data_IF_508968375345
#
_entry.id   IF_508968375345
#
_cell.length_a   1.000
_cell.length_b   1.000
_cell.length_c   1.000
_cell.angle_alpha   90.00
_cell.angle_beta   90.00
_cell.angle_gamma   90.00
#
_symmetry.space_group_name_H-M   'P 1'
#
loop_
_entity.id
_entity.type
_entity.pdbx_description
1 polymer ?
#
# COMPACT_ATOMS: atom_id res chain seq x y z
N UNK A 1 18.76 20.40 23.11
CA UNK A 1 19.82 19.21 22.25
C UNK A 1 18.90 18.81 21.41
N UNK A 2 19.13 18.91 19.95
CA UNK A 2 18.88 18.67 18.71
C UNK A 2 18.72 17.20 18.90
N UNK A 3 19.88 16.27 19.04
CA UNK A 3 19.43 14.86 18.87
C UNK A 3 18.21 14.40 19.83
N UNK A 4 18.22 14.79 21.08
CA UNK A 4 16.93 14.09 22.06
C UNK A 4 15.70 14.64 21.35
N UNK A 5 15.44 15.60 20.98
CA UNK A 5 14.15 15.92 19.69
C UNK A 5 13.85 15.13 18.52
N UNK A 6 14.82 14.78 18.03
CA UNK A 6 14.79 14.06 17.18
C UNK A 6 14.22 12.73 17.21
N UNK A 7 15.03 11.74 18.25
CA UNK A 7 14.98 10.53 19.08
C UNK A 7 13.15 10.97 19.38
N UNK A 8 12.85 11.73 19.83
CA UNK A 8 11.49 11.73 20.41
C UNK A 8 10.50 11.66 19.33
N UNK A 9 10.67 12.54 18.16
CA UNK A 9 10.20 12.83 16.87
C UNK A 9 10.32 11.15 16.18
N UNK A 10 11.30 10.78 16.28
CA UNK A 10 11.37 9.38 15.33
C UNK A 10 10.27 8.18 16.58
N UNK A 11 10.35 8.37 17.16
CA UNK A 11 9.41 7.53 18.20
C UNK A 11 8.04 7.63 18.43
N UNK A 12 7.75 8.91 18.08
CA UNK A 12 6.20 9.60 17.68
C UNK A 12 5.81 8.73 16.22
N UNK A 13 6.88 9.29 15.27
CA UNK A 13 6.09 8.97 13.89
C UNK A 13 6.74 7.21 13.41
N UNK A 14 7.03 6.47 14.33
CA UNK A 14 7.74 5.42 14.08
C UNK A 14 6.04 4.19 13.88
N UNK A 15 5.58 4.14 14.68
CA UNK A 15 4.58 3.25 14.72
C UNK A 15 3.14 3.83 13.26
N UNK A 16 2.96 4.76 13.05
CA UNK A 16 2.68 5.51 11.91
C UNK A 16 2.81 5.13 10.69
N UNK A 17 4.47 5.89 9.97
CA UNK A 17 5.08 5.33 9.15
C UNK A 17 5.71 3.84 9.19
N UNK A 18 5.74 3.29 9.86
CA UNK A 18 5.80 1.80 10.01
C UNK A 18 4.43 1.08 9.28
N UNK A 19 3.08 1.41 10.09
CA UNK A 19 2.22 0.84 9.21
C UNK A 19 2.03 1.12 7.82
N UNK A 20 2.55 2.46 7.16
CA UNK A 20 2.38 3.00 5.84
C UNK A 20 3.04 1.78 5.11
N UNK A 21 4.68 1.61 5.44
CA UNK A 21 5.71 0.82 4.67
C UNK A 21 5.28 -0.72 4.91
N UNK A 22 4.92 -1.16 6.03
CA UNK A 22 4.34 -2.62 5.80
C UNK A 22 3.23 -3.11 4.81
N UNK A 23 2.47 -2.08 4.44
CA UNK A 23 1.87 -2.64 3.46
C UNK A 23 2.15 -3.11 2.30
N UNK A 24 3.42 -1.58 1.94
CA UNK A 24 4.11 -2.42 0.40
C UNK A 24 5.05 -2.64 0.51
N UNK A 25 6.04 -3.20 1.84
CA UNK A 25 7.11 -3.91 1.50
C UNK A 25 6.47 -5.27 2.49
N UNK A 26 6.48 -6.44 2.01
CA UNK A 26 6.73 -7.77 2.50
C UNK A 26 7.86 -7.89 3.13
N UNK A 27 9.28 -7.68 2.75
CA UNK A 27 10.69 -7.81 3.49
C UNK A 27 10.88 -7.19 4.57
N UNK A 28 11.22 -7.50 5.49
CA UNK A 28 11.51 -6.56 6.86
C UNK A 28 12.16 -5.49 6.83
N UNK A 29 13.81 -6.11 6.07
CA UNK A 29 14.59 -4.99 5.84
C UNK A 29 14.42 -3.95 5.09
N UNK A 30 13.90 -4.72 3.83
CA UNK A 30 12.95 -3.14 2.86
C UNK A 30 12.17 -2.25 3.37
N UNK A 31 11.28 -2.76 4.38
CA UNK A 31 10.50 -1.53 5.33
C UNK A 31 11.10 -0.86 6.08
N UNK A 32 12.10 -1.58 6.86
CA UNK A 32 12.34 -0.78 7.82
C UNK A 32 14.13 0.40 7.13
N UNK A 33 14.30 -0.18 5.88
CA UNK A 33 15.24 1.11 5.08
C UNK A 33 14.35 2.35 4.57
N UNK A 34 12.74 1.83 4.20
CA UNK A 34 11.92 2.64 3.40
C UNK A 34 11.45 3.40 4.80
N UNK A 35 11.31 3.39 5.73
CA UNK A 35 11.03 3.99 7.18
C UNK A 35 11.88 4.84 7.42
N UNK A 36 13.31 4.48 7.53
CA UNK A 36 14.41 5.64 7.65
C UNK A 36 14.34 6.53 6.75
N UNK A 37 14.34 6.24 5.56
CA UNK A 37 14.54 6.78 4.19
C UNK A 37 13.77 8.18 4.18
N UNK A 38 12.28 7.64 4.87
CA UNK A 38 11.07 8.22 4.83
C UNK A 38 11.29 9.37 5.89
N UNK A 39 11.17 9.07 6.92
CA UNK A 39 11.70 9.75 8.19
C UNK A 39 12.75 10.67 8.19
N UNK A 40 14.16 10.89 7.04
CA UNK A 40 14.93 11.65 6.93
C UNK A 40 14.80 11.93 6.22
N UNK A 41 13.31 11.98 5.27
CA UNK A 41 13.12 13.09 4.53
C UNK A 41 11.99 14.21 5.39
N UNK A 42 10.97 13.29 6.24
CA UNK A 42 9.86 14.53 7.36
C UNK A 42 11.19 15.29 7.79
N UNK A 43 12.48 15.07 8.99
CA UNK A 43 13.61 15.42 8.97
C UNK A 43 13.80 16.88 8.05
N UNK A 44 14.19 16.91 7.24
CA UNK A 44 14.60 17.38 6.51
C UNK A 44 13.69 18.18 5.78
N UNK A 45 12.57 18.28 5.87
CA UNK A 45 11.53 18.86 5.30
C UNK A 45 10.12 19.38 6.50
N UNK A 46 10.90 19.50 8.12
CA UNK A 46 9.86 19.78 9.11
C UNK A 46 10.01 21.13 8.93
N UNK A 47 11.27 21.68 9.18
CA UNK A 47 11.05 23.29 8.83
C UNK A 47 10.11 24.49 8.02
N UNK A 48 10.02 23.29 6.58
CA UNK A 48 9.01 23.89 5.66
C UNK A 48 7.13 23.69 6.07
N UNK A 49 7.63 22.68 6.75
CA UNK A 49 6.16 22.13 7.27
C UNK A 49 5.83 23.19 8.49
N UNK A 50 6.12 23.47 9.40
CA UNK A 50 5.90 24.43 10.45
C UNK A 50 6.03 25.90 10.25
N UNK A 51 6.30 26.20 8.55
CA UNK A 51 6.47 27.33 7.99
C UNK A 51 5.68 27.95 7.01
N UNK A 52 4.79 26.78 6.92
CA UNK A 52 3.74 26.68 5.17
C UNK A 52 2.72 25.99 5.75
N UNK A 53 2.84 24.66 6.29
CA UNK A 53 1.88 23.74 6.07
C UNK A 53 1.15 23.11 7.60
N UNK A 54 1.60 24.28 8.50
CA UNK A 54 0.67 23.47 10.44
C UNK A 54 -0.34 23.52 10.35
N UNK A 55 -1.13 23.73 9.30
CA UNK A 55 -2.77 23.78 9.46
C UNK A 55 -3.20 22.58 8.76
N UNK A 56 -2.27 21.66 8.01
CA UNK A 56 -2.70 20.49 7.41
C UNK A 56 -1.62 19.58 8.90
N UNK A 57 -2.80 18.53 9.06
CA UNK A 57 -2.65 17.71 10.25
C UNK A 57 -0.43 17.15 9.90
N UNK A 58 -0.36 17.01 11.22
CA UNK A 58 1.53 16.55 10.73
C UNK A 58 0.88 14.95 10.22
N UNK A 59 0.28 13.86 10.57
CA UNK A 59 -0.14 12.47 10.18
C UNK A 59 -0.40 12.68 8.81
N UNK A 60 -1.22 13.45 8.04
CA UNK A 60 -1.81 13.42 6.74
C UNK A 60 -0.34 13.68 6.27
N UNK A 61 0.72 15.02 6.56
CA UNK A 61 1.46 15.51 5.86
C UNK A 61 2.56 13.94 5.50
N UNK A 62 3.21 13.89 7.17
CA UNK A 62 4.03 12.29 7.17
C UNK A 62 3.38 10.90 6.17
N UNK A 63 2.26 10.84 6.01
CA UNK A 63 1.92 10.21 5.11
C UNK A 63 1.68 10.59 3.61
N UNK A 64 1.90 11.71 3.10
CA UNK A 64 2.04 12.28 1.91
C UNK A 64 3.46 11.73 1.21
N UNK A 65 4.31 12.02 2.55
CA UNK A 65 5.91 11.98 2.32
C UNK A 65 6.52 10.67 1.97
N UNK A 66 5.80 9.55 3.13
CA UNK A 66 6.22 8.28 3.20
C UNK A 66 5.08 7.92 1.76
N UNK A 67 3.96 7.55 1.63
CA UNK A 67 3.55 7.23 0.16
C UNK A 67 4.47 7.67 -1.58
N UNK A 68 4.68 9.10 -1.12
CA UNK A 68 5.53 9.56 -2.04
C UNK A 68 7.07 8.45 -2.16
N UNK A 69 7.36 9.03 -1.37
CA UNK A 69 8.64 7.82 -1.21
C UNK A 69 8.81 6.69 -1.54
N UNK A 70 7.61 6.13 -1.23
CA UNK A 70 7.24 4.30 -1.94
C UNK A 70 6.93 4.21 -3.11
N UNK A 71 6.19 5.21 -3.54
CA UNK A 71 5.60 5.26 -5.28
C UNK A 71 6.91 5.39 -6.26
N UNK A 72 7.64 6.39 -5.73
CA UNK A 72 9.05 6.97 -6.20
C UNK A 72 10.19 5.56 -6.10
N UNK A 73 10.26 4.96 -5.24
CA UNK A 73 11.00 3.68 -5.10
C UNK A 73 10.62 2.76 -6.07
N UNK A 74 9.07 2.04 -5.98
CA UNK A 74 8.70 1.36 -6.98
C UNK A 74 8.72 1.84 -8.48
N UNK A 75 8.51 2.61 -9.11
CA UNK A 75 8.29 2.99 -10.41
C UNK A 75 10.39 2.93 -10.84
N UNK A 76 11.34 3.08 -10.07
CA UNK A 76 12.51 2.85 -10.53
C UNK A 76 12.45 1.45 -10.61
N UNK A 77 11.77 0.74 -9.34
CA UNK A 77 12.04 -0.76 -9.53
C UNK A 77 11.24 -1.13 -11.02
N UNK A 78 10.43 -1.09 -10.83
CA UNK A 78 9.04 -1.52 -12.24
C UNK A 78 9.89 -0.86 -13.64
N UNK A 79 10.50 0.16 -13.70
CA UNK A 79 11.34 0.62 -15.11
C UNK A 79 12.57 -0.42 -15.17
N UNK A 80 13.02 -1.02 -13.95
CA UNK A 80 14.06 -1.84 -14.65
C UNK A 80 13.72 -3.21 -14.55
N UNK A 81 12.40 -4.03 -14.19
CA UNK A 81 11.58 -4.80 -14.54
C UNK A 81 11.10 -5.25 -15.72
N UNK A 82 10.21 -4.20 -16.40
CA UNK A 82 9.55 -3.26 -17.50
C UNK A 82 10.72 -3.49 -18.91
N UNK A 83 12.06 -3.63 -18.63
CA UNK A 83 13.12 -3.59 -19.28
C UNK A 83 12.82 -5.42 -19.76
N UNK A 84 12.33 -6.28 -19.11
CA UNK A 84 12.29 -8.04 -19.24
C UNK A 84 11.02 -8.09 -19.73
N UNK A 85 9.61 -7.78 -18.93
CA UNK A 85 8.78 -7.99 -19.86
C UNK A 85 7.45 -6.94 -20.26
N UNK A 86 7.11 -6.94 -21.28
CA UNK A 86 6.27 -5.94 -21.90
C UNK A 86 4.81 -7.03 -21.35
N UNK A 87 3.93 -6.07 -20.05
CA UNK A 87 2.75 -6.57 -19.76
C UNK A 87 1.69 -6.45 -20.49
N UNK A 88 1.45 -7.32 -21.51
CA UNK A 88 0.59 -6.79 -22.38
C UNK A 88 -1.16 -7.04 -21.66
N UNK A 89 -1.56 -6.02 -21.08
CA UNK A 89 -3.18 -5.35 -20.49
C UNK A 89 -3.80 -6.33 -21.38
N UNK A 90 -4.16 -6.90 -21.64
CA UNK A 90 -5.41 -7.86 -22.64
C UNK A 90 -6.81 -6.69 -22.24
N UNK A 91 -7.02 -6.24 -23.40
CA UNK A 91 -8.25 -5.25 -23.78
C UNK A 91 -9.33 -5.96 -23.16
N UNK A 92 -9.86 -7.27 -22.74
CA UNK A 92 -11.03 -7.84 -22.78
C UNK A 92 -11.63 -8.01 -21.71
N UNK A 93 -10.46 -7.57 -20.60
CA UNK A 93 -10.96 -7.17 -19.02
C UNK A 93 -12.00 -5.98 -18.68
N UNK A 94 -12.23 -5.03 -19.67
CA UNK A 94 -12.91 -4.09 -19.36
C UNK A 94 -14.22 -4.05 -19.24
N UNK A 95 -14.75 -5.14 -19.18
CA UNK A 95 -16.50 -5.27 -19.69
C UNK A 95 -16.77 -5.97 -17.72
N UNK A 96 -15.93 -6.52 -16.76
CA UNK A 96 -16.66 -6.77 -15.26
C UNK A 96 -16.35 -5.53 -14.31
N UNK A 97 -16.85 -4.23 -14.18
CA UNK A 97 -16.52 -3.18 -13.11
C UNK A 97 -18.09 -3.37 -12.05
N UNK A 98 -18.03 -4.67 -11.68
CA UNK A 98 -19.09 -5.12 -10.69
C UNK A 98 -18.59 -4.47 -9.66
N UNK A 99 -19.13 -3.30 -9.24
CA UNK A 99 -18.70 -2.78 -7.58
C UNK A 99 -19.26 -3.94 -6.67
N UNK A 100 -18.64 -4.92 -6.39
CA UNK A 100 -18.77 -5.42 -5.42
C UNK A 100 -18.13 -4.98 -3.62
N UNK A 101 -19.24 -4.85 -3.19
CA UNK A 101 -19.06 -4.60 -1.74
C UNK A 101 -18.35 -5.63 -0.61
N UNK A 102 -17.57 -4.95 0.09
CA UNK A 102 -16.74 -6.19 0.94
C UNK A 102 -17.59 -6.35 2.05
N UNK A 103 -18.34 -8.12 2.61
CA UNK A 103 -18.77 -7.92 3.64
C UNK A 103 -17.71 -7.77 4.32
N UNK A 104 -18.38 -7.04 5.40
CA UNK A 104 -17.81 -6.74 6.76
C UNK A 104 -17.58 -7.79 7.95
N UNK A 105 -17.39 -9.30 7.42
CA UNK A 105 -17.37 -10.07 8.27
C UNK A 105 -15.85 -11.37 8.12
N UNK A 106 -14.70 -9.82 7.97
CA UNK A 106 -13.62 -10.85 8.16
C UNK A 106 -12.34 -10.22 8.89
N UNK A 107 -11.49 -11.28 9.41
CA UNK A 107 -10.73 -10.49 11.10
C UNK A 107 -9.90 -10.06 9.73
N UNK A 108 -9.36 -8.65 10.83
CA UNK A 108 -8.62 -7.66 9.84
C UNK A 108 -7.02 -8.04 9.47
N UNK A 109 -6.43 -9.09 10.47
CA UNK A 109 -5.22 -10.04 10.39
C UNK A 109 -5.44 -10.62 9.37
N UNK A 110 -6.57 -11.53 8.70
CA UNK A 110 -6.66 -12.60 7.88
C UNK A 110 -6.65 -11.24 6.24
N UNK A 111 -7.14 -10.20 6.36
CA UNK A 111 -6.60 -8.86 5.61
C UNK A 111 -5.88 -8.56 4.91
N UNK A 112 -4.46 -8.62 5.76
CA UNK A 112 -3.38 -7.98 6.21
C UNK A 112 -2.64 -9.28 5.27
N UNK A 113 -2.91 -10.43 5.55
CA UNK A 113 -2.20 -11.39 5.98
C UNK A 113 -2.20 -11.95 3.37
N UNK A 114 -3.19 -11.72 3.52
CA UNK A 114 -3.78 -11.62 1.98
C UNK A 114 -3.45 -10.70 1.28
N UNK A 115 -3.25 -9.32 1.46
CA UNK A 115 -2.70 -8.20 0.44
C UNK A 115 -1.41 -8.45 0.87
N UNK A 116 -1.04 -9.38 1.52
CA UNK A 116 0.78 -9.30 1.43
C UNK A 116 0.91 -10.63 0.32
N UNK A 117 -0.16 -11.13 -0.16
CA UNK A 117 0.28 -12.41 -1.40
C UNK A 117 -0.50 -11.11 -2.70
N UNK A 118 -1.05 -10.76 -2.53
CA UNK A 118 -0.94 -10.15 -3.59
C UNK A 118 0.27 -9.28 -4.41
N UNK A 119 0.18 -9.92 -5.89
CA UNK A 119 1.25 -9.33 -6.94
C UNK A 119 1.54 -7.94 -6.84
N UNK A 120 2.57 -7.28 -7.06
CA UNK A 120 3.36 -6.01 -6.34
C UNK A 120 2.52 -4.97 -7.09
N UNK A 121 2.41 -5.22 -8.17
CA UNK A 121 1.28 -3.86 -8.50
C UNK A 121 -0.02 -4.05 -8.43
N UNK A 122 -0.60 -5.38 -8.19
CA UNK A 122 -2.16 -5.25 -7.51
C UNK A 122 -2.01 -4.74 -6.25
N UNK A 123 -1.15 -5.12 -5.19
CA UNK A 123 -0.94 -4.06 -3.98
C UNK A 123 -0.92 -2.89 -3.87
N UNK A 124 0.05 -2.81 -4.63
CA UNK A 124 0.19 -1.13 -4.96
C UNK A 124 -1.25 -0.43 -5.36
N UNK A 125 -2.08 -0.83 -6.41
CA UNK A 125 -3.27 -0.25 -6.67
C UNK A 125 -4.23 -0.29 -5.39
N UNK A 126 -3.93 -1.50 -4.94
CA UNK A 126 -5.55 -1.60 -4.02
C UNK A 126 -4.94 -0.45 -2.52
N UNK A 127 -3.44 -0.64 -2.42
CA UNK A 127 -3.35 0.41 -1.17
C UNK A 127 -3.64 1.81 -1.41
N UNK A 128 -3.27 2.05 -2.35
CA UNK A 128 -3.75 3.73 -2.77
C UNK A 128 -5.15 3.95 -2.95
N UNK A 129 -5.71 2.76 -3.51
CA UNK A 129 -7.24 3.15 -4.04
C UNK A 129 -7.83 2.84 -2.87
N UNK A 130 -7.79 1.75 -2.04
CA UNK A 130 -9.07 1.56 -0.45
C UNK A 130 -8.61 2.10 0.33
N UNK A 131 -7.37 1.93 0.62
CA UNK A 131 -6.85 2.65 1.71
C UNK A 131 -6.42 3.87 1.91
N UNK A 132 -5.72 4.41 0.98
CA UNK A 132 -4.90 5.84 1.13
C UNK A 132 -6.26 6.97 0.34
N UNK A 133 -7.43 6.13 -0.43
CA UNK A 133 -8.66 7.17 -0.96
C UNK A 133 -7.94 7.70 -2.06
N UNK A 134 -6.95 7.50 -3.57
CA UNK A 134 -6.66 8.05 -4.44
C UNK A 134 -7.28 7.62 -5.22
N UNK A 135 -8.20 8.31 -6.42
CA UNK A 135 -8.87 8.22 -7.78
C UNK A 135 -8.45 7.26 -8.58
N UNK A 136 -8.34 6.74 -9.38
CA UNK A 136 -7.89 6.10 -10.90
C UNK A 136 -6.80 6.64 -11.52
N UNK A 137 -7.32 7.66 -11.78
CA UNK A 137 -6.43 9.14 -12.59
C UNK A 137 -4.87 9.65 -11.77
N UNK A 138 -5.30 9.72 -10.48
CA UNK A 138 -4.30 9.73 -9.68
C UNK A 138 -2.92 8.91 -9.34
N UNK A 139 -3.74 7.49 -9.19
CA UNK A 139 -3.11 6.25 -9.19
C UNK A 139 -1.82 6.25 -10.28
N UNK A 140 -2.87 6.41 -11.30
CA UNK A 140 -2.65 6.37 -13.29
C UNK A 140 -1.16 7.23 -13.17
N UNK A 141 -0.89 8.36 -13.07
CA UNK A 141 -0.28 9.12 -12.73
C UNK A 141 1.05 8.79 -11.64
N UNK A 142 0.79 8.29 -10.15
CA UNK A 142 1.42 8.23 -9.41
C UNK A 142 2.64 6.55 -9.88
N UNK A 143 1.97 5.52 -10.83
CA UNK A 143 2.39 4.84 -11.05
C UNK A 143 2.96 4.05 -12.24
N UNK A 144 2.43 5.52 -13.21
CA UNK A 144 2.71 5.46 -14.84
C UNK A 144 2.21 4.77 -15.81
N UNK A 145 0.54 4.26 -15.47
CA UNK A 145 -0.07 3.54 -16.23
C UNK A 145 -1.16 4.30 -16.08
N UNK A 146 -2.25 3.56 -17.26
CA UNK A 146 -3.47 4.51 -17.50
C UNK A 146 -4.53 4.56 -16.38
N UNK A 147 -5.69 5.28 -16.06
CA UNK A 147 -6.23 4.80 -15.42
C UNK A 147 -7.33 3.54 -15.81
N UNK A 148 -7.73 3.38 -17.00
CA UNK A 148 -8.03 1.21 -17.14
C UNK A 148 -7.30 0.34 -16.54
N UNK A 149 -5.93 0.65 -16.73
CA UNK A 149 -5.03 -0.76 -15.82
C UNK A 149 -4.86 -0.15 -14.58
N UNK A 150 -5.47 0.90 -13.76
CA UNK A 150 -5.27 0.35 -12.43
C UNK A 150 -6.84 0.06 -11.81
N UNK A 151 -7.90 -0.03 -12.79
CA UNK A 151 -8.98 -0.11 -12.74
C UNK A 151 -8.75 -1.74 -12.64
N UNK A 152 -7.71 -2.53 -13.95
CA UNK A 152 -7.75 -3.88 -14.50
C UNK A 152 -6.68 -3.88 -12.87
N UNK A 153 -5.70 -3.58 -12.42
CA UNK A 153 -5.23 -3.58 -11.46
C UNK A 153 -6.04 -4.16 -10.41
N UNK A 154 -6.91 -2.95 -9.64
CA UNK A 154 -7.39 -3.48 -8.89
C UNK A 154 -8.73 -4.30 -8.43
N UNK A 155 -9.53 -4.76 -9.65
CA UNK A 155 -10.24 -5.65 -10.21
C UNK A 155 -9.25 -7.10 -9.44
N UNK A 156 -8.04 -7.22 -10.38
CA UNK A 156 -7.41 -8.70 -10.08
C UNK A 156 -7.05 -8.61 -8.60
N UNK A 157 -6.60 -7.56 -7.92
CA UNK A 157 -6.67 -7.65 -6.45
C UNK A 157 -7.58 -7.93 -5.25
N UNK A 158 -8.74 -7.54 -5.92
CA UNK A 158 -10.06 -7.81 -5.03
C UNK A 158 -10.59 -9.37 -5.34
N UNK A 159 -10.18 -9.53 -6.76
CA UNK A 159 -10.67 -10.85 -7.25
C UNK A 159 -9.50 -12.47 -6.92
N UNK A 160 -8.48 -11.82 -6.15
CA UNK A 160 -7.02 -12.77 -5.66
C UNK A 160 -7.73 -12.84 -3.98
N UNK A 161 -8.00 -11.70 -3.73
CA UNK A 161 -8.25 -11.44 -2.31
C UNK A 161 -9.43 -12.74 -1.84
N UNK A 162 -10.46 -12.56 -2.89
CA UNK A 162 -11.72 -13.13 -2.33
C UNK A 162 -11.56 -14.63 -2.39
N UNK A 163 -10.29 -15.01 -3.28
CA UNK A 163 -10.06 -16.59 -3.55
C UNK A 163 -9.36 -16.89 -1.87
N UNK A 164 -8.40 -16.20 -1.53
CA UNK A 164 -7.03 -16.13 -0.31
C UNK A 164 -8.42 -16.39 0.57
N UNK A 165 -9.19 -15.43 0.70
CA UNK A 165 -9.76 -15.20 2.72
C UNK A 165 -11.36 -16.54 2.29
N UNK A 166 -11.79 -16.68 1.27
CA UNK A 166 -12.43 -17.67 0.83
C UNK A 166 -11.83 -19.58 1.60
N UNK A 167 -11.06 -19.62 0.94
CA UNK A 167 -9.64 -20.55 1.51
C UNK A 167 -9.31 -20.64 2.69
N UNK A 168 -9.00 -19.53 3.57
CA UNK A 168 -8.83 -19.76 4.86
C UNK A 168 -10.47 -19.94 5.69
N UNK A 169 -11.36 -19.24 5.38
CA UNK A 169 -12.41 -20.16 5.95
C UNK A 169 -12.90 -21.12 5.57
N UNK A 170 -12.76 -22.09 4.51
CA UNK A 170 -13.12 -23.24 4.40
C UNK A 170 -12.04 -23.98 5.29
N UNK A 171 -10.78 -23.73 5.08
CA UNK A 171 -9.34 -24.12 6.19
C UNK A 171 -10.22 -24.54 7.55
N UNK A 172 -10.57 -23.13 8.44
CA UNK A 172 -11.21 -22.86 9.79
C UNK A 172 -12.49 -23.86 9.77
N UNK A 173 -13.24 -23.82 9.38
CA UNK A 173 -14.54 -24.87 8.93
C UNK A 173 -14.12 -26.56 9.11
N UNK A 174 -12.89 -26.75 8.37
CA UNK A 174 -12.50 -28.11 8.49
C UNK A 174 -11.85 -28.75 9.70
N UNK A 175 -10.94 -27.46 10.30
CA UNK A 175 -10.54 -27.99 11.96
C UNK A 175 -11.33 -27.60 12.88
N UNK A 176 -12.42 -27.05 12.82
CA UNK A 176 -13.39 -26.80 14.36
C UNK A 176 -14.05 -28.22 14.00
N UNK A 177 -14.52 -28.49 12.90
CA UNK A 177 -15.38 -30.39 12.34
C UNK A 177 -14.27 -31.50 13.00
N UNK A 178 -12.94 -31.09 13.20
CA UNK A 178 -12.37 -32.32 13.68
C UNK A 178 -12.16 -32.16 15.12
N UNK A 179 -12.36 -31.12 15.69
CA UNK A 179 -12.06 -30.77 17.05
C UNK A 179 -13.33 -30.81 18.16
N UNK A 180 -14.31 -31.77 17.32
CA UNK A 180 -15.88 -31.53 17.62
C UNK A 180 -15.86 -32.74 17.67
#
# INVERSE_FOLDING_TARGET
DDRKAHYELYRECFQHIYAICRRYYINKDDCMSALNMVYYKIIKNISSYLSKSKDVPFELWTRKIAINYIIDEFRKNSRYKNLIEPTEVSVYENQMLIEDEFENTIDTEQIVEAVEKLPEMNRAVFNLYVIDGYKHEEIGKLLGISSSTSKVHLHRAKKTLRTLIDDVRKNDSISNKILS
#
